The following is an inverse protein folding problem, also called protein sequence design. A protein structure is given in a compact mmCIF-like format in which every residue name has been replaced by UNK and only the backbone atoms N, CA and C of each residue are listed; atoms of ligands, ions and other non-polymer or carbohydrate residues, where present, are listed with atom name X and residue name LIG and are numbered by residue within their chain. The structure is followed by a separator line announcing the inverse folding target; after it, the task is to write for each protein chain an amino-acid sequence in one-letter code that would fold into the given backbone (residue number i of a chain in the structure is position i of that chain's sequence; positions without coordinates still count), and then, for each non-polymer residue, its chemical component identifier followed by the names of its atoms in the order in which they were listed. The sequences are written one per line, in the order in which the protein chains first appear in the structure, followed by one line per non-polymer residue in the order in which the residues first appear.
data_IF_276400124180
#
_entry.id   IF_276400124180
#
_cell.length_a   1.000
_cell.length_b   1.000
_cell.length_c   1.000
_cell.angle_alpha   90.00
_cell.angle_beta   90.00
_cell.angle_gamma   90.00
#
_symmetry.space_group_name_H-M   'P 1'
#
loop_
_entity.id
_entity.type
_entity.pdbx_description
1 polymer ?
#
# COMPACT_ATOMS: atom_id res chain seq x y z
N UNK A 1 14.26 -20.12 -14.45
CA UNK A 1 12.90 -19.66 -15.63
C UNK A 1 13.12 -18.41 -15.34
N UNK A 2 13.12 -17.05 -15.82
CA UNK A 2 13.14 -15.93 -15.04
C UNK A 2 12.17 -15.92 -16.29
N UNK A 3 10.99 -15.88 -14.95
CA UNK A 3 9.07 -15.33 -15.57
C UNK A 3 9.73 -14.02 -16.66
N UNK A 4 8.39 -14.22 -17.19
CA UNK A 4 8.08 -13.63 -18.15
C UNK A 4 7.30 -12.69 -17.07
N UNK A 5 7.79 -11.03 -17.47
CA UNK A 5 6.46 -10.29 -16.68
C UNK A 5 5.04 -10.70 -16.72
N UNK A 6 4.54 -11.57 -16.19
CA UNK A 6 2.66 -12.07 -15.94
C UNK A 6 2.61 -10.86 -15.19
N UNK A 7 1.29 -10.02 -15.15
CA UNK A 7 0.48 -9.69 -14.22
C UNK A 7 0.10 -10.31 -13.02
N UNK A 8 0.70 -9.47 -12.01
CA UNK A 8 0.21 -10.00 -10.80
C UNK A 8 -0.78 -8.94 -10.08
N UNK A 9 -1.81 -10.18 -9.53
CA UNK A 9 -3.08 -9.64 -8.99
C UNK A 9 -2.35 -8.73 -7.70
N UNK A 10 -3.77 -7.85 -7.39
CA UNK A 10 -3.38 -6.63 -6.82
C UNK A 10 -3.28 -7.51 -5.19
N UNK A 11 -2.62 -6.98 -4.29
CA UNK A 11 -1.52 -7.06 -3.14
C UNK A 11 -2.70 -7.56 -2.13
N UNK A 12 -3.71 -6.39 -2.19
CA UNK A 12 -4.94 -6.08 -1.39
C UNK A 12 -6.15 -6.37 -2.43
N UNK A 13 -7.16 -6.62 -1.29
CA UNK A 13 -8.33 -6.09 -2.10
C UNK A 13 -9.68 -5.22 -1.44
N UNK A 14 -9.77 -4.08 -2.42
CA UNK A 14 -10.87 -3.27 -1.24
C UNK A 14 -11.74 -3.35 -1.15
N UNK A 15 -12.74 -3.65 -0.13
CA UNK A 15 -14.39 -3.90 0.02
C UNK A 15 -15.41 -2.83 0.03
N UNK A 16 -16.42 -3.41 -0.13
CA UNK A 16 -17.23 -2.44 0.08
C UNK A 16 -17.37 -1.63 1.25
N UNK A 17 -17.21 -2.52 2.58
CA UNK A 17 -17.00 -2.37 3.88
C UNK A 17 -15.69 -2.01 4.32
N UNK A 18 -15.33 -1.02 4.75
CA UNK A 18 -14.08 -0.73 5.40
C UNK A 18 -13.37 -1.42 5.79
N UNK A 19 -12.04 -1.45 5.08
CA UNK A 19 -10.96 -1.94 5.93
C UNK A 19 -10.03 -1.11 6.33
N UNK A 20 -9.50 -1.39 7.86
CA UNK A 20 -8.57 -0.96 8.50
C UNK A 20 -7.51 -1.93 8.91
N UNK A 21 -6.13 -0.78 8.21
CA UNK A 21 -4.64 -0.87 8.72
C UNK A 21 -4.15 -0.57 9.99
N UNK A 22 -3.41 -1.29 11.05
CA UNK A 22 -1.85 -0.62 11.62
C UNK A 22 -0.99 0.32 9.99
N UNK A 23 -1.11 1.65 10.31
CA UNK A 23 0.13 2.25 9.33
C UNK A 23 1.11 2.12 10.33
N UNK A 24 2.48 2.18 9.91
CA UNK A 24 3.47 2.94 9.92
C UNK A 24 4.05 3.62 9.07
N UNK A 25 4.29 4.22 8.86
CA UNK A 25 5.18 5.17 7.77
C UNK A 25 6.15 6.07 8.05
N UNK A 26 7.28 5.42 7.90
CA UNK A 26 8.47 6.30 7.96
C UNK A 26 9.49 7.13 6.55
N UNK A 27 9.67 8.21 7.02
CA UNK A 27 10.18 8.56 5.79
C UNK A 27 11.18 9.61 5.66
N UNK A 28 12.15 9.76 5.78
CA UNK A 28 13.45 10.42 6.44
C UNK A 28 13.39 10.66 7.53
N UNK A 29 13.34 11.97 8.35
CA UNK A 29 13.32 11.97 9.50
C UNK A 29 11.59 11.68 10.21
N UNK A 30 10.68 11.49 9.08
CA UNK A 30 9.68 11.61 9.72
C UNK A 30 8.54 10.48 10.21
N UNK A 31 8.30 10.06 10.89
CA UNK A 31 7.24 8.81 11.90
C UNK A 31 6.19 9.26 11.88
N UNK A 32 5.39 8.73 11.34
CA UNK A 32 4.39 8.33 11.42
C UNK A 32 3.41 6.99 11.87
N UNK A 33 2.65 7.05 12.83
CA UNK A 33 1.82 5.91 13.26
C UNK A 33 0.35 6.46 13.57
N UNK A 34 -0.35 5.45 12.86
CA UNK A 34 -1.82 5.62 12.50
C UNK A 34 -2.81 4.88 12.23
N UNK A 35 -3.52 4.97 11.47
CA UNK A 35 -4.62 3.89 10.53
C UNK A 35 -4.43 4.14 9.48
N UNK A 36 -4.57 2.73 8.24
CA UNK A 36 -5.01 3.50 7.06
C UNK A 36 -6.31 2.40 7.15
N UNK A 37 -7.04 3.42 6.36
CA UNK A 37 -8.75 2.92 5.83
C UNK A 37 -9.22 2.76 4.69
N UNK A 38 -9.52 2.21 4.14
CA UNK A 38 -9.88 1.18 2.70
C UNK A 38 -11.09 1.04 2.30
N UNK A 39 -11.61 1.61 1.33
CA UNK A 39 -12.99 1.60 1.29
C UNK A 39 -13.28 1.29 -0.79
N UNK A 40 -13.75 0.50 -0.85
CA UNK A 40 -14.44 0.68 -2.30
C UNK A 40 -15.64 1.35 -2.57
N UNK A 41 -15.33 2.22 -3.21
CA UNK A 41 -16.73 2.94 -3.47
C UNK A 41 -17.31 3.10 -4.61
N UNK A 42 -18.61 3.26 -4.98
CA UNK A 42 -19.03 3.17 -6.18
C UNK A 42 -18.33 4.22 -7.00
N UNK A 43 -18.89 3.62 -8.60
CA UNK A 43 -18.15 4.43 -9.59
C UNK A 43 -16.50 3.86 -9.32
N UNK A 44 -16.14 2.61 -9.70
CA UNK A 44 -14.41 2.38 -9.40
C UNK A 44 -13.94 2.72 -8.84
N UNK A 45 -14.08 3.50 -7.68
CA UNK A 45 -13.62 4.48 -6.92
C UNK A 45 -12.62 3.77 -5.11
N UNK A 46 -11.48 3.10 -5.28
CA UNK A 46 -11.03 3.50 -3.74
C UNK A 46 -10.57 4.48 -3.15
N UNK A 47 -11.11 4.22 -1.74
CA UNK A 47 -11.01 5.50 -0.96
C UNK A 47 -10.04 4.78 0.14
N UNK A 48 -8.53 5.64 0.53
CA UNK A 48 -7.78 5.05 1.10
C UNK A 48 -7.46 6.58 1.78
N UNK A 49 -8.00 6.17 3.17
CA UNK A 49 -7.74 7.33 4.36
C UNK A 49 -6.29 7.18 5.00
N UNK A 50 -5.32 8.08 5.57
CA UNK A 50 -4.67 7.72 6.36
C UNK A 50 -4.45 8.62 7.41
N UNK A 51 -4.85 8.39 8.44
CA UNK A 51 -4.91 8.80 9.66
C UNK A 51 -4.24 9.00 11.51
N UNK A 52 -4.07 9.33 11.99
CA UNK A 52 -3.00 9.44 13.03
C UNK A 52 -4.19 8.92 14.20
N UNK A 53 -4.10 7.88 15.28
CA UNK A 53 -4.92 8.04 16.26
C UNK A 53 -5.96 8.57 17.07
N UNK A 54 -5.15 9.45 17.09
CA UNK A 54 -5.99 10.88 17.85
C UNK A 54 -6.92 11.97 16.77
N UNK A 55 -7.01 10.99 15.77
CA UNK A 55 -8.02 11.50 14.67
C UNK A 55 -7.37 12.48 13.82
N UNK A 56 -5.62 13.06 13.20
CA UNK A 56 -5.58 13.68 12.44
C UNK A 56 -5.10 13.54 11.16
N UNK A 57 -5.82 13.92 10.41
CA UNK A 57 -6.04 13.57 8.92
C UNK A 57 -4.21 13.67 8.19
N UNK A 58 -3.50 12.68 7.68
CA UNK A 58 -2.73 12.28 7.59
C UNK A 58 -2.47 12.54 5.69
N UNK A 59 -3.57 11.62 4.79
CA UNK A 59 -3.57 11.78 4.05
C UNK A 59 -4.79 11.04 3.50
N UNK A 60 -5.61 12.12 2.36
CA UNK A 60 -7.15 11.26 1.75
C UNK A 60 -6.97 11.46 0.07
N UNK A 61 -6.57 9.63 -0.13
CA UNK A 61 -6.43 9.61 -1.70
C UNK A 61 -7.07 8.77 -2.25
N UNK A 62 -7.97 8.96 -3.60
CA UNK A 62 -8.73 8.33 -4.24
C UNK A 62 -8.02 7.60 -5.74
N UNK A 63 -8.17 6.26 -5.88
CA UNK A 63 -7.66 5.71 -6.58
C UNK A 63 -9.44 5.79 -7.49
N UNK A 64 -9.22 5.93 -8.75
CA UNK A 64 -10.71 6.20 -9.80
C UNK A 64 -9.68 5.27 -11.14
N UNK A 65 -10.43 3.99 -10.82
CA UNK A 65 -9.51 2.84 -12.11
C UNK A 65 -8.44 3.20 -12.05
N UNK A 66 -7.26 3.62 -13.31
CA UNK A 66 -5.77 3.94 -13.10
C UNK A 66 -5.27 5.36 -12.51
N UNK A 67 -6.51 6.70 -11.98
CA UNK A 67 -5.96 7.77 -11.73
C UNK A 67 -5.79 8.09 -10.19
N UNK A 68 -4.64 8.08 -9.78
CA UNK A 68 -4.67 9.00 -8.45
C UNK A 68 -5.03 10.45 -8.26
N UNK A 69 -5.99 10.58 -7.16
CA UNK A 69 -6.17 11.80 -6.86
C UNK A 69 -6.03 12.12 -5.88
N UNK A 70 -5.44 13.27 -5.09
CA UNK A 70 -4.73 13.62 -3.81
C UNK A 70 -6.16 14.60 -3.31
N UNK A 71 -6.84 14.01 -2.34
CA UNK A 71 -8.13 14.68 -1.79
C UNK A 71 -7.47 15.67 -0.61
N UNK A 72 -6.59 15.27 -0.22
CA UNK A 72 -5.85 16.29 0.92
C UNK A 72 -4.95 15.02 1.10
N UNK A 73 -3.66 16.33 2.08
CA UNK A 73 -2.69 15.75 2.39
C UNK A 73 -2.02 16.43 3.15
N UNK A 74 -0.94 16.15 4.43
CA UNK A 74 -0.18 17.15 4.97
C UNK A 74 0.95 17.10 4.23
N UNK A 75 1.34 18.36 4.63
CA UNK A 75 2.62 19.05 4.14
C UNK A 75 3.96 18.71 4.20
N UNK A 76 4.26 17.68 4.81
CA UNK A 76 5.57 16.73 4.63
C UNK A 76 5.64 15.76 3.29
N UNK A 77 3.99 15.16 3.42
CA UNK A 77 3.62 14.24 1.62
C UNK A 77 3.60 14.97 0.90
N UNK A 78 3.49 16.41 0.80
CA UNK A 78 2.75 17.09 -0.45
C UNK A 78 3.73 16.62 -1.51
N UNK A 79 5.42 16.90 -1.66
CA UNK A 79 6.17 17.17 -2.71
C UNK A 79 5.85 15.35 -3.80
N UNK A 80 5.85 16.80 -4.68
CA UNK A 80 5.74 15.54 -6.14
C UNK A 80 6.02 14.19 -5.84
N UNK A 81 7.46 14.14 -5.76
CA UNK A 81 8.05 12.66 -5.45
C UNK A 81 7.99 12.07 -4.60
N UNK A 82 7.53 12.39 -3.70
CA UNK A 82 6.50 11.44 -2.49
C UNK A 82 5.18 10.85 -3.06
N UNK A 83 4.72 12.06 -3.55
CA UNK A 83 2.96 11.88 -4.20
C UNK A 83 3.10 10.92 -4.88
N UNK A 84 4.18 10.57 -5.86
CA UNK A 84 4.70 9.88 -7.08
C UNK A 84 4.45 8.13 -6.52
N UNK A 85 5.52 8.46 -5.33
CA UNK A 85 6.11 6.99 -4.83
C UNK A 85 4.98 6.46 -3.76
N UNK A 86 3.75 7.14 -3.36
CA UNK A 86 2.40 6.90 -2.84
C UNK A 86 2.04 6.70 -3.61
N UNK A 87 1.44 7.08 -5.10
CA UNK A 87 1.10 6.55 -6.32
C UNK A 87 1.26 5.20 -6.78
N UNK A 88 2.31 5.08 -6.77
CA UNK A 88 2.66 3.42 -7.12
C UNK A 88 2.57 2.40 -6.33
N UNK A 89 2.80 2.70 -5.03
CA UNK A 89 2.79 1.50 -3.90
C UNK A 89 1.21 1.60 -4.02
N UNK A 90 -0.08 2.56 -3.70
CA UNK A 90 -0.75 1.84 -3.77
C UNK A 90 -1.64 1.18 -5.03
N UNK A 91 -1.30 1.92 -5.86
CA UNK A 91 -1.49 1.15 -7.37
C UNK A 91 -0.87 -0.21 -7.41
N UNK A 92 -0.01 -0.53 -6.45
CA UNK A 92 0.58 -2.14 -6.62
C UNK A 92 -0.18 -2.59 -5.52
N UNK A 93 -0.63 -2.19 -4.69
CA UNK A 93 -1.39 -2.99 -3.56
C UNK A 93 -2.37 -3.24 -3.67
N UNK A 94 -3.46 -1.84 -4.98
CA UNK A 94 -4.69 -2.23 -4.96
C UNK A 94 -5.04 -2.65 -6.64
N UNK A 95 -4.33 -2.32 -7.21
CA UNK A 95 -4.38 -2.79 -9.06
C UNK A 95 -3.25 -3.87 -9.77
N UNK A 96 -3.88 -4.32 -10.55
CA UNK A 96 -2.76 -5.27 -10.93
C UNK A 96 -1.99 -4.72 -11.39
N UNK A 97 -0.53 -5.13 -11.30
CA UNK A 97 0.69 -4.57 -11.09
C UNK A 97 1.29 -5.64 -12.53
N UNK A 98 1.44 -4.86 -13.52
CA UNK A 98 2.22 -5.61 -14.89
C UNK A 98 4.16 -5.26 -15.43
N UNK A 99 4.45 -4.74 -13.72
CA UNK A 99 6.05 -4.52 -13.34
C UNK A 99 6.37 -5.13 -12.52
N UNK A 100 5.62 -5.49 -11.72
CA UNK A 100 6.24 -6.89 -10.63
C UNK A 100 6.17 -7.76 -10.76
N UNK A 101 6.91 -8.29 -9.96
CA UNK A 101 7.76 -10.03 -10.38
C UNK A 101 7.68 -10.29 -8.90
N UNK A 102 7.56 -11.78 -8.97
CA UNK A 102 7.31 -12.50 -7.57
C UNK A 102 9.10 -12.68 -7.82
N UNK A 103 9.53 -12.90 -6.58
CA UNK A 103 11.54 -12.77 -6.07
C UNK A 103 11.76 -14.15 -5.18
N UNK A 104 10.45 -14.39 -4.03
CA UNK A 104 9.84 -15.22 -3.21
C UNK A 104 9.06 -15.66 -2.76
N UNK A 105 8.60 -16.99 -2.93
CA UNK A 105 7.14 -17.31 -2.39
C UNK A 105 7.31 -18.61 -1.47
N UNK A 106 6.24 -18.59 -0.35
CA UNK A 106 6.06 -20.23 0.31
C UNK A 106 5.09 -19.65 0.47
N UNK A 107 4.35 -20.84 1.41
CA UNK A 107 3.08 -20.73 1.99
C UNK A 107 2.99 -19.63 3.39
N UNK A 108 3.63 -18.94 3.63
CA UNK A 108 3.51 -18.36 4.36
C UNK A 108 4.04 -16.51 3.80
N UNK A 109 4.84 -16.56 3.16
CA UNK A 109 5.45 -15.39 3.13
C UNK A 109 5.46 -15.19 1.05
N UNK A 110 5.49 -14.08 0.74
CA UNK A 110 5.54 -14.00 -0.32
C UNK A 110 6.61 -12.44 -0.83
N UNK A 111 7.64 -12.18 -1.46
CA UNK A 111 8.30 -11.26 -2.46
C UNK A 111 8.24 -10.81 -3.03
N UNK A 112 7.48 -9.25 -3.29
CA UNK A 112 7.85 -8.74 -4.79
C UNK A 112 8.79 -7.91 -4.92
N UNK A 113 8.95 -7.50 -6.06
CA UNK A 113 10.10 -6.63 -6.24
C UNK A 113 9.87 -5.97 -7.48
N UNK A 114 9.38 -4.38 -7.39
CA UNK A 114 8.61 -3.58 -8.56
C UNK A 114 9.73 -2.16 -9.04
N UNK A 115 9.62 -2.19 -10.23
CA UNK A 115 10.86 -0.99 -10.59
C UNK A 115 12.44 -0.88 -10.20
N UNK A 116 13.28 -0.33 -10.85
CA UNK A 116 14.93 -0.47 -10.56
C UNK A 116 15.55 0.79 -9.96
N UNK A 117 16.44 0.73 -9.96
CA UNK A 117 17.60 1.62 -8.91
C UNK A 117 16.85 2.75 -7.77
N UNK A 118 16.47 3.80 -7.76
CA UNK A 118 15.86 4.58 -7.06
C UNK A 118 14.37 4.41 -7.08
N UNK A 119 13.85 3.40 -8.26
CA UNK A 119 12.90 3.40 -8.15
C UNK A 119 12.37 2.06 -7.82
N UNK A 120 13.09 1.52 -7.10
CA UNK A 120 13.17 -0.08 -6.57
C UNK A 120 12.21 0.14 -5.50
N UNK A 121 11.33 -1.23 -5.75
CA UNK A 121 10.16 -1.06 -4.21
C UNK A 121 9.98 -2.51 -3.65
N UNK A 122 10.23 -2.59 -2.79
CA UNK A 122 10.14 -4.34 -2.39
C UNK A 122 9.17 -4.58 -1.68
N UNK A 123 8.13 -5.15 -1.93
CA UNK A 123 6.62 -5.65 -1.19
C UNK A 123 6.92 -7.03 -0.19
N UNK A 124 6.95 -6.94 0.87
CA UNK A 124 6.88 -8.12 1.69
C UNK A 124 5.85 -8.45 2.15
N UNK A 125 5.29 -9.79 2.02
CA UNK A 125 3.74 -10.65 2.48
C UNK A 125 3.73 -11.35 3.08
N UNK A 126 3.12 -11.10 4.29
CA UNK A 126 3.21 -12.33 4.83
C UNK A 126 1.72 -12.28 6.10
N UNK A 127 2.00 -13.01 6.83
CA UNK A 127 0.08 -13.37 7.62
C UNK A 127 -0.80 -13.77 7.07
N UNK A 128 -0.91 -14.79 5.64
CA UNK A 128 -1.88 -15.16 4.83
C UNK A 128 -2.80 -15.41 5.98
N UNK A 129 -3.81 -15.40 5.73
CA UNK A 129 -5.54 -15.66 5.86
C UNK A 129 -6.34 -16.13 4.94
N UNK A 130 -6.49 -17.05 4.86
CA UNK A 130 -7.91 -17.28 2.96
C UNK A 130 -7.15 -16.59 1.76
N UNK A 131 -5.65 -16.81 1.58
CA UNK A 131 -4.84 -16.25 0.75
C UNK A 131 -4.54 -15.08 0.69
N UNK A 132 -5.09 -14.46 1.52
CA UNK A 132 -4.50 -12.70 1.56
C UNK A 132 -3.48 -12.12 2.63
N UNK A 133 -2.99 -11.41 2.48
CA UNK A 133 -1.88 -11.29 3.40
C UNK A 133 -2.54 -9.82 4.45
N UNK A 134 -1.96 -10.44 5.41
CA UNK A 134 -2.35 -9.89 6.50
C UNK A 134 -1.78 -8.26 7.26
N UNK A 135 -0.26 -8.92 6.77
CA UNK A 135 1.06 -7.83 6.84
C UNK A 135 1.46 -7.50 5.44
N UNK A 136 1.49 -6.19 5.22
CA UNK A 136 2.37 -5.63 3.75
C UNK A 136 3.55 -4.97 4.94
N UNK A 137 4.71 -4.86 4.02
CA UNK A 137 6.04 -3.65 4.40
C UNK A 137 6.52 -3.64 2.89
N UNK A 138 6.21 -1.95 2.59
CA UNK A 138 6.87 -1.61 1.47
C UNK A 138 8.28 -1.39 2.03
N UNK A 139 8.90 -1.14 1.10
CA UNK A 139 10.62 -0.78 0.97
C UNK A 139 10.51 0.42 0.57
N UNK A 140 11.28 1.63 0.12
CA UNK A 140 12.28 1.96 -0.61
C UNK A 140 13.53 2.07 -0.29
N UNK A 141 14.60 0.76 -0.93
CA UNK A 141 15.46 0.79 -0.20
C UNK A 141 16.95 2.14 -0.53
N UNK A 142 16.71 2.67 -1.46
CA UNK A 142 17.50 3.94 -1.81
C UNK A 142 16.75 5.47 -1.74
N UNK A 143 15.59 5.38 -1.12
CA UNK A 143 14.78 6.77 -0.62
C UNK A 143 14.59 6.75 0.90
N UNK A 144 15.32 6.06 1.47
CA UNK A 144 14.26 5.84 3.23
C UNK A 144 12.92 6.14 3.33
N UNK A 145 12.66 5.14 2.75
CA UNK A 145 10.76 5.17 2.79
C UNK A 145 10.48 3.59 3.18
N UNK A 146 9.50 3.64 4.20
CA UNK A 146 9.05 2.54 4.62
C UNK A 146 7.53 2.58 5.01
N UNK A 147 7.19 1.56 4.82
CA UNK A 147 5.03 1.65 4.61
C UNK A 147 4.79 0.01 5.33
N UNK A 148 4.60 0.36 6.64
CA UNK A 148 3.96 -1.14 7.35
C UNK A 148 2.41 -1.06 7.37
N UNK A 149 2.26 -2.03 6.84
CA UNK A 149 0.03 -2.33 7.14
C UNK A 149 -0.10 -3.52 8.21
N UNK A 150 -0.75 -3.62 9.20
CA UNK A 150 -1.00 -4.63 9.62
C UNK A 150 -2.52 -4.55 9.77
N UNK A 151 -3.29 -5.47 9.08
CA UNK A 151 -4.66 -5.92 8.89
C UNK A 151 -5.37 -5.68 10.38
N UNK A 152 -5.83 -4.82 10.57
CA UNK A 152 -6.73 -5.12 12.13
C UNK A 152 -8.13 -5.93 12.10
N UNK A 153 -8.36 -7.02 12.87
CA UNK A 153 -8.95 -7.74 12.84
C UNK A 153 -10.03 -7.21 13.70
N UNK A 154 -11.31 -6.27 13.56
CA UNK A 154 -11.97 -6.14 14.36
C UNK A 154 -12.93 -7.10 14.53
N UNK A 155 -13.10 -8.08 14.94
CA UNK A 155 -14.04 -9.21 15.62
C UNK A 155 -14.69 -8.61 16.54
N UNK A 156 -16.17 -7.70 16.74
CA UNK A 156 -17.22 -7.57 16.58
C UNK A 156 -17.66 -8.36 18.12
N UNK A 157 -17.39 -8.74 19.14
CA UNK A 157 -18.34 -9.73 19.94
C UNK A 157 -19.59 -9.91 19.30
#
# INVERSE_FOLDING_TARGET
VTGEATALPPILQAEAQSQKYNLQLDFMKHHFSGMLIVRQMPDNEIRILGSTYFGLSLFDFSLHCDTFIVNSCIEPMRKKKMLKILETDFKNLFLKSEKARIKKKSSTFEQRISGKGFGKTVFTLSGFVNGQAEKVQIKHPLIRLRIQLDKLNINNP
#
